data_IF_043604326562
#
_entry.id   IF_043604326562
#
_cell.length_a   1.000
_cell.length_b   1.000
_cell.length_c   1.000
_cell.angle_alpha   90.00
_cell.angle_beta   90.00
_cell.angle_gamma   90.00
#
_symmetry.space_group_name_H-M   'P 1'
#
loop_
_entity.id
_entity.type
_entity.pdbx_description
1 polymer ?
#
# COMPACT_ATOMS: atom_id res chain seq x y z
N UNK A 1 -13.70 -4.38 9.50
CA UNK A 1 -13.89 -5.06 7.96
C UNK A 1 -14.06 -6.67 8.20
N UNK A 2 -15.29 -6.95 7.28
CA UNK A 2 -15.79 -8.40 8.02
C UNK A 2 -15.50 -9.39 5.70
N UNK A 3 -15.71 -10.47 6.00
CA UNK A 3 -15.22 -11.02 4.70
C UNK A 3 -16.07 -12.64 4.88
N UNK A 4 -17.66 -12.25 3.75
CA UNK A 4 -18.21 -13.50 3.50
C UNK A 4 -18.40 -14.89 2.35
N UNK A 5 -17.48 -15.52 2.32
CA UNK A 5 -17.55 -16.76 1.73
C UNK A 5 -18.66 -16.64 0.92
N UNK A 6 -18.78 -16.47 -0.83
CA UNK A 6 -20.03 -17.56 -0.83
C UNK A 6 -20.21 -18.52 -1.64
N UNK A 7 -19.18 -18.83 -2.53
CA UNK A 7 -19.23 -20.38 -3.00
C UNK A 7 -17.66 -20.64 -3.34
N UNK A 8 -17.52 -22.06 -2.93
CA UNK A 8 -16.34 -22.61 -3.88
C UNK A 8 -16.45 -22.96 -4.96
N UNK A 9 -15.30 -23.56 -5.61
CA UNK A 9 -14.84 -24.62 -6.38
C UNK A 9 -13.78 -24.93 -6.59
N UNK A 10 -13.44 -26.53 -6.02
CA UNK A 10 -11.72 -26.28 -5.66
C UNK A 10 -11.40 -26.09 -5.18
N UNK A 11 -9.87 -25.11 -5.06
CA UNK A 11 -9.83 -23.52 -4.52
C UNK A 11 -10.18 -22.74 -4.95
N UNK A 12 -11.07 -22.46 -6.07
CA UNK A 12 -11.23 -20.99 -6.25
C UNK A 12 -12.75 -20.67 -5.01
N UNK A 13 -12.42 -19.41 -5.32
CA UNK A 13 -13.20 -18.98 -3.96
C UNK A 13 -13.94 -17.58 -4.46
N UNK A 14 -15.37 -17.22 -4.64
CA UNK A 14 -15.78 -16.09 -4.59
C UNK A 14 -16.89 -15.80 -3.41
N UNK A 15 -16.43 -14.51 -2.93
CA UNK A 15 -17.34 -14.05 -1.63
C UNK A 15 -17.02 -12.26 -1.84
N UNK A 16 -17.22 -11.68 -0.73
CA UNK A 16 -17.68 -10.01 -0.35
C UNK A 16 -16.78 -9.84 0.47
N UNK A 17 -16.29 -8.63 0.51
CA UNK A 17 -15.55 -8.37 1.36
C UNK A 17 -15.91 -7.19 1.79
N UNK A 18 -16.28 -6.72 3.00
CA UNK A 18 -17.31 -5.70 3.57
C UNK A 18 -16.11 -4.45 4.14
N UNK A 19 -16.18 -3.53 3.67
CA UNK A 19 -15.17 -2.90 4.07
C UNK A 19 -15.75 -1.39 4.47
N UNK A 20 -15.80 -0.71 5.63
CA UNK A 20 -16.97 0.25 6.27
C UNK A 20 -18.28 -0.09 5.42
N UNK A 21 -18.96 0.56 4.76
CA UNK A 21 -20.36 0.99 4.26
C UNK A 21 -19.91 0.35 3.09
N UNK A 22 -19.09 -0.02 1.97
CA UNK A 22 -18.99 -0.79 0.86
C UNK A 22 -18.62 -2.70 0.65
N UNK A 23 -19.16 -2.62 -0.33
CA UNK A 23 -18.76 -4.33 -0.55
C UNK A 23 -17.91 -4.34 -2.11
N UNK A 24 -17.07 -5.27 -1.71
CA UNK A 24 -16.35 -5.86 -2.91
C UNK A 24 -16.59 -7.23 -2.84
N UNK A 25 -17.16 -7.26 -4.48
CA UNK A 25 -17.28 -8.57 -4.84
C UNK A 25 -15.30 -9.48 -5.13
N UNK A 26 -15.46 -10.48 -4.88
CA UNK A 26 -14.42 -11.37 -5.06
C UNK A 26 -14.56 -12.68 -5.72
N UNK A 27 -13.35 -12.86 -7.02
CA UNK A 27 -12.31 -12.43 -7.23
C UNK A 27 -12.35 -11.11 -7.38
N UNK A 28 -11.41 -10.12 -6.96
CA UNK A 28 -11.47 -8.83 -7.39
C UNK A 28 -10.00 -8.54 -8.33
N UNK A 29 -10.50 -7.35 -9.04
CA UNK A 29 -9.03 -6.61 -9.80
C UNK A 29 -9.30 -5.07 -9.51
N UNK A 30 -7.51 -4.93 -8.66
CA UNK A 30 -7.56 -3.66 -8.11
C UNK A 30 -6.92 -2.86 -9.33
N UNK A 31 -7.52 -1.64 -10.07
CA UNK A 31 -6.89 -0.84 -11.09
C UNK A 31 -5.60 0.30 -9.80
N UNK A 32 -4.26 0.34 -10.72
CA UNK A 32 -3.26 1.58 -9.77
C UNK A 32 -3.22 2.40 -10.26
N UNK A 33 -3.48 3.10 -9.32
CA UNK A 33 -3.44 4.29 -9.11
C UNK A 33 -1.68 5.17 -9.00
N UNK A 34 -0.77 5.55 -9.55
CA UNK A 34 0.02 6.44 -9.32
C UNK A 34 0.05 7.60 -9.39
N UNK A 35 0.65 8.59 -8.18
CA UNK A 35 0.25 9.64 -8.04
C UNK A 35 -1.01 10.02 -7.83
N UNK A 36 -1.85 9.38 -7.43
CA UNK A 36 -3.38 9.45 -7.10
C UNK A 36 -4.31 9.24 -8.18
N UNK A 37 -3.66 9.20 -9.39
CA UNK A 37 -4.67 8.68 -11.16
C UNK A 37 -4.43 7.37 -11.73
N UNK A 38 -5.37 7.07 -12.27
CA UNK A 38 -4.93 6.14 -13.16
C UNK A 38 -4.52 6.43 -14.34
N UNK A 39 -3.73 6.14 -14.80
CA UNK A 39 -3.33 6.56 -16.10
C UNK A 39 -3.93 6.72 -17.33
N UNK A 40 -4.06 8.00 -18.23
CA UNK A 40 -5.23 7.87 -19.52
C UNK A 40 -6.72 7.32 -18.67
N UNK A 41 -7.14 7.88 -18.00
CA UNK A 41 -8.40 7.51 -17.46
C UNK A 41 -9.08 8.65 -15.90
N UNK A 42 -10.23 9.18 -16.75
CA UNK A 42 -10.82 9.92 -15.04
C UNK A 42 -11.24 8.60 -14.19
N UNK A 43 -11.82 9.23 -13.20
CA UNK A 43 -12.69 8.67 -11.97
C UNK A 43 -13.61 8.19 -12.08
N UNK A 44 -14.85 8.96 -13.03
CA UNK A 44 -15.61 8.91 -13.86
C UNK A 44 -15.37 7.69 -14.49
N UNK A 45 -14.65 7.75 -15.19
CA UNK A 45 -14.98 6.19 -16.24
C UNK A 45 -14.41 5.16 -15.92
N UNK A 46 -13.12 5.11 -14.91
CA UNK A 46 -13.39 3.96 -14.05
C UNK A 46 -14.38 3.48 -13.18
N UNK A 47 -15.31 4.26 -12.48
CA UNK A 47 -16.33 4.30 -11.77
C UNK A 47 -17.65 3.36 -12.51
N UNK A 48 -17.71 3.84 -13.78
CA UNK A 48 -18.57 3.67 -15.09
C UNK A 48 -17.94 2.34 -15.32
N UNK A 49 -16.78 1.55 -15.17
CA UNK A 49 -16.28 0.26 -15.65
C UNK A 49 -16.61 -1.03 -14.23
N UNK A 50 -17.20 -0.19 -12.97
CA UNK A 50 -18.21 -1.40 -11.92
C UNK A 50 -16.68 -1.32 -11.46
N UNK A 51 -15.39 -0.70 -11.15
CA UNK A 51 -14.60 -0.65 -10.03
C UNK A 51 -14.91 -0.47 -8.86
N UNK A 52 -14.56 -1.07 -8.14
CA UNK A 52 -14.99 -1.40 -6.69
C UNK A 52 -14.06 -0.89 -5.66
N UNK A 53 -12.82 -0.87 -5.88
CA UNK A 53 -11.77 -0.85 -4.84
C UNK A 53 -10.27 -0.52 -5.74
N UNK A 54 -9.99 0.39 -5.75
CA UNK A 54 -8.28 0.61 -5.91
C UNK A 54 -7.35 0.54 -5.05
N UNK A 55 -5.58 0.18 -5.84
CA UNK A 55 -4.40 0.36 -5.19
C UNK A 55 -4.07 1.70 -5.80
N UNK A 56 -3.45 2.34 -4.51
CA UNK A 56 -3.00 3.49 -4.41
C UNK A 56 -1.35 3.38 -4.57
N UNK A 57 -0.73 3.67 -4.57
CA UNK A 57 1.07 3.77 -4.59
C UNK A 57 1.16 4.88 -3.28
N UNK A 58 1.12 4.24 -2.50
CA UNK A 58 2.21 5.19 -1.15
C UNK A 58 3.08 6.15 -1.30
N UNK A 59 4.48 4.85 -1.86
CA UNK A 59 5.98 5.73 -2.44
C UNK A 59 5.41 6.66 -2.81
N UNK A 60 4.78 6.83 -4.24
CA UNK A 60 4.91 8.43 -5.03
C UNK A 60 4.11 9.40 -4.22
N UNK A 61 2.87 8.84 -3.98
CA UNK A 61 1.88 10.01 -3.19
C UNK A 61 2.81 10.98 -1.76
N UNK A 62 3.58 9.96 -1.26
CA UNK A 62 4.38 10.46 -0.42
C UNK A 62 5.50 11.29 -0.37
N UNK A 63 6.12 10.77 -1.30
CA UNK A 63 7.29 11.81 -1.97
C UNK A 63 6.72 12.93 -2.58
N UNK A 64 5.40 12.84 -3.34
CA UNK A 64 5.02 13.77 -4.23
C UNK A 64 3.83 14.03 -4.66
N UNK A 65 2.33 14.82 -4.36
CA UNK A 65 2.60 15.72 -3.67
C UNK A 65 2.83 15.68 -2.01
N UNK A 66 3.35 15.06 -1.43
CA UNK A 66 3.52 14.58 0.05
C UNK A 66 2.56 15.03 0.87
N UNK A 67 2.17 14.07 1.63
CA UNK A 67 1.23 14.51 3.05
C UNK A 67 0.61 15.47 3.22
N UNK A 68 1.68 16.95 3.39
CA UNK A 68 0.82 17.78 3.38
C UNK A 68 -0.22 18.14 2.51
N UNK A 69 0.29 17.89 0.99
CA UNK A 69 -0.92 18.85 0.19
C UNK A 69 -2.08 17.85 0.23
N UNK A 70 -1.99 16.35 0.02
CA UNK A 70 -2.89 15.58 0.78
C UNK A 70 -3.94 16.23 1.52
N UNK A 71 -3.61 16.67 3.00
CA UNK A 71 -3.87 16.84 4.09
C UNK A 71 -4.94 18.10 3.56
N UNK A 72 -4.54 19.50 2.92
CA UNK A 72 -5.12 20.18 2.07
C UNK A 72 -6.62 20.16 1.27
N UNK A 73 -6.21 19.00 0.76
CA UNK A 73 -7.33 18.22 -0.04
C UNK A 73 -8.16 17.99 1.15
N UNK A 74 -7.61 17.34 2.54
CA UNK A 74 -8.60 16.77 3.35
C UNK A 74 -7.92 15.12 3.20
N UNK A 75 -7.92 14.29 2.39
CA UNK A 75 -7.44 12.68 2.44
C UNK A 75 -7.09 12.38 1.21
N UNK A 76 -6.80 10.99 0.70
CA UNK A 76 -6.52 10.74 -0.77
C UNK A 76 -7.39 10.34 -1.55
N UNK A 77 -9.01 9.92 -0.66
CA UNK A 77 -10.18 9.70 -1.52
C UNK A 77 -10.67 11.28 -2.37
N UNK A 78 -10.16 12.68 -1.57
CA UNK A 78 -10.57 13.64 -2.03
C UNK A 78 -9.62 14.32 -3.17
N UNK A 79 -8.59 13.98 -2.83
CA UNK A 79 -7.62 14.60 -3.85
C UNK A 79 -7.92 13.47 -5.53
N UNK A 80 -8.69 12.70 -5.33
CA UNK A 80 -8.32 11.65 -5.95
C UNK A 80 -10.05 11.80 -6.59
N UNK A 81 -10.61 12.37 -6.14
CA UNK A 81 -12.38 12.27 -6.00
C UNK A 81 -13.00 10.97 -6.88
N UNK A 82 -12.24 9.94 -5.86
CA UNK A 82 -12.51 8.83 -5.35
C UNK A 82 -13.30 7.72 -4.58
N UNK A 83 -14.19 7.79 -4.22
CA UNK A 83 -15.47 7.90 -2.63
C UNK A 83 -15.55 5.98 -2.75
N UNK A 84 -14.77 5.74 -3.18
CA UNK A 84 -15.09 3.87 -2.52
C UNK A 84 -13.74 3.92 -2.24
N UNK A 85 -13.56 2.23 -1.87
CA UNK A 85 -12.08 2.04 -1.25
C UNK A 85 -10.84 1.97 -1.97
N UNK A 86 -9.93 2.25 -1.17
CA UNK A 86 -8.36 2.44 -1.68
C UNK A 86 -7.56 1.45 -0.49
N UNK A 87 -7.05 0.50 -1.28
CA UNK A 87 -6.04 -0.08 -0.69
C UNK A 87 -4.74 0.45 -1.03
N UNK A 88 -4.00 1.33 -0.30
CA UNK A 88 -2.37 1.43 -0.38
C UNK A 88 -1.42 0.36 0.22
N UNK A 89 -0.53 0.03 -0.81
CA UNK A 89 0.56 -0.49 -0.51
C UNK A 89 1.67 0.48 0.71
N UNK A 90 3.00 -0.65 0.96
CA UNK A 90 3.36 -0.08 2.17
C UNK A 90 4.19 0.73 1.78
N UNK A 91 5.04 1.13 0.07
CA UNK A 91 6.11 1.78 -0.54
C UNK A 91 7.43 0.86 -0.51
N UNK A 92 7.70 -0.45 0.62
CA UNK A 92 8.50 -1.02 0.41
C UNK A 92 9.04 -1.71 -0.56
N UNK A 93 8.20 -2.03 -2.14
CA UNK A 93 8.57 -2.59 -3.45
C UNK A 93 9.38 -1.94 -4.28
N UNK A 94 8.71 -0.34 -4.19
CA UNK A 94 9.07 0.48 -4.87
C UNK A 94 10.55 1.08 -4.63
N UNK A 95 10.49 0.87 -3.47
CA UNK A 95 12.40 1.33 -2.64
C UNK A 95 13.41 0.11 -3.26
N UNK A 96 12.65 -1.26 -3.42
CA UNK A 96 13.74 -2.28 -3.79
C UNK A 96 13.91 -2.55 -5.29
N UNK A 97 12.69 -1.56 -6.46
CA UNK A 97 13.10 -1.39 -7.04
C UNK A 97 14.28 -0.26 -7.83
N UNK A 98 14.02 -0.01 -7.14
CA UNK A 98 15.41 1.40 -7.19
C UNK A 98 16.33 1.16 -7.09
N UNK A 99 17.11 -0.27 -6.90
CA UNK A 99 18.46 -1.37 -6.60
C UNK A 99 19.87 -0.68 -6.24
N UNK A 100 20.19 0.59 -6.51
CA UNK A 100 21.50 1.28 -6.34
C UNK A 100 21.49 1.98 -4.95
N UNK A 101 20.15 2.35 -4.42
CA UNK A 101 20.05 3.61 -3.52
C UNK A 101 19.44 3.06 -2.21
N UNK A 102 19.40 1.85 -1.95
CA UNK A 102 18.54 1.86 -0.95
C UNK A 102 19.88 0.58 0.22
N UNK A 103 19.50 1.06 1.47
CA UNK A 103 19.92 0.11 2.75
C UNK A 103 18.71 -0.21 3.50
N UNK A 104 18.64 -1.76 3.71
CA UNK A 104 17.93 -1.95 4.73
C UNK A 104 18.74 -2.67 5.79
N UNK A 105 17.89 -2.12 6.61
CA UNK A 105 18.52 -2.67 8.22
C UNK A 105 16.99 -2.98 9.43
N UNK A 106 17.31 -3.91 10.22
CA UNK A 106 16.34 -4.01 11.23
C UNK A 106 15.20 -3.09 11.17
N UNK A 107 15.79 -1.67 11.85
CA UNK A 107 15.27 -0.53 12.24
C UNK A 107 14.26 -0.10 10.85
N UNK A 108 14.65 -0.59 9.61
CA UNK A 108 13.55 -0.05 8.54
C UNK A 108 14.69 0.51 7.57
N UNK A 109 14.56 0.93 6.12
CA UNK A 109 14.76 1.12 4.72
C UNK A 109 15.22 2.49 4.57
N UNK A 110 16.52 2.61 4.41
CA UNK A 110 17.35 4.03 4.18
C UNK A 110 17.37 3.92 2.13
N UNK A 111 17.08 4.89 2.12
CA UNK A 111 16.85 5.17 0.16
C UNK A 111 17.49 6.89 0.05
N UNK A 112 17.33 6.79 -1.44
CA UNK A 112 17.46 8.31 -1.64
C UNK A 112 16.25 8.45 -2.64
N UNK A 113 15.72 9.74 -2.28
CA UNK A 113 14.33 10.50 -2.78
C UNK A 113 15.14 10.63 -4.96
N UNK A 114 14.23 9.94 -5.25
CA UNK A 114 14.65 9.67 -6.72
C UNK A 114 14.53 11.28 -7.38
N UNK A 115 13.78 12.15 -7.32
CA UNK A 115 13.30 13.56 -7.52
C UNK A 115 14.52 14.58 -7.05
N UNK A 116 15.03 14.31 -5.53
CA UNK A 116 16.28 15.48 -5.16
C UNK A 116 17.62 14.42 -4.64
N UNK A 117 17.32 13.64 -4.47
CA UNK A 117 18.30 12.69 -3.89
C UNK A 117 18.87 12.30 -2.45
N UNK A 118 17.79 13.34 -1.85
CA UNK A 118 17.72 13.43 -0.18
C UNK A 118 17.68 12.21 0.24
N UNK A 119 17.91 11.91 1.18
CA UNK A 119 18.49 10.76 2.08
C UNK A 119 17.34 10.65 2.96
N UNK A 120 16.17 9.10 2.95
CA UNK A 120 15.19 9.18 3.53
C UNK A 120 14.77 8.18 4.09
N UNK A 121 14.56 7.55 5.88
CA UNK A 121 14.31 6.62 6.34
C UNK A 121 12.68 6.29 6.12
N UNK A 122 12.26 5.07 6.20
CA UNK A 122 10.82 4.31 6.34
C UNK A 122 10.95 3.09 6.95
N UNK A 123 10.26 3.76 8.00
CA UNK A 123 10.40 2.31 9.13
C UNK A 123 8.69 1.65 8.87
N UNK A 124 8.68 0.67 9.66
CA UNK A 124 7.07 0.05 9.91
C UNK A 124 5.85 0.59 10.07
N UNK A 125 6.59 1.65 10.93
CA UNK A 125 6.00 2.73 11.92
C UNK A 125 5.03 4.22 11.34
N UNK A 126 6.59 4.51 10.52
CA UNK A 126 6.10 5.37 9.31
C UNK A 126 5.62 5.44 8.15
N UNK A 127 5.85 3.76 7.82
CA UNK A 127 4.78 3.61 6.71
C UNK A 127 3.21 3.12 7.06
N UNK A 128 3.09 3.03 8.29
CA UNK A 128 1.71 2.92 8.68
C UNK A 128 1.29 4.44 9.10
N UNK A 129 1.80 5.55 9.66
CA UNK A 129 1.80 6.49 9.68
C UNK A 129 1.36 7.26 8.44
N UNK A 130 2.06 7.36 7.33
CA UNK A 130 1.82 7.60 6.18
C UNK A 130 0.40 7.25 5.31
N UNK A 131 -0.14 6.11 5.63
CA UNK A 131 -1.01 5.31 4.93
C UNK A 131 -2.32 5.51 5.59
N UNK A 132 -2.20 6.02 7.06
CA UNK A 132 -3.28 6.65 7.99
C UNK A 132 -3.36 7.81 7.52
N UNK A 133 -2.43 8.42 7.23
CA UNK A 133 -2.70 10.03 6.43
C UNK A 133 -3.57 10.45 5.25
N UNK A 134 -3.27 9.36 4.57
CA UNK A 134 -3.66 8.77 3.40
C UNK A 134 -5.16 8.66 3.47
N UNK A 135 -5.74 8.18 4.73
CA UNK A 135 -7.34 7.47 4.82
C UNK A 135 -7.60 6.42 3.94
N UNK A 136 -5.88 5.48 4.12
CA UNK A 136 -6.44 4.17 3.16
C UNK A 136 -7.21 3.22 3.92
N UNK A 137 -8.34 3.07 3.16
CA UNK A 137 -9.10 1.35 3.54
C UNK A 137 -8.60 0.21 4.14
N UNK A 138 -7.86 -0.23 3.41
CA UNK A 138 -6.94 -1.25 3.56
C UNK A 138 -5.11 -0.63 3.83
N UNK A 139 -4.53 -0.89 4.64
CA UNK A 139 -3.00 -0.74 4.44
C UNK A 139 -2.38 -1.87 4.71
N UNK A 140 -1.38 -1.79 3.73
CA UNK A 140 -0.41 -2.93 3.65
C UNK A 140 0.96 -2.84 4.54
N UNK A 141 1.09 -3.83 5.60
CA UNK A 141 2.57 -3.83 6.21
C UNK A 141 3.94 -3.78 5.63
N UNK A 142 4.78 -3.04 6.09
CA UNK A 142 5.82 -2.62 5.52
C UNK A 142 6.61 -4.22 5.41
N UNK A 143 7.21 -4.51 4.57
CA UNK A 143 7.85 -5.83 3.74
C UNK A 143 9.05 -5.27 3.24
N UNK A 144 10.39 -6.75 3.39
CA UNK A 144 11.54 -6.62 2.83
C UNK A 144 11.17 -7.64 1.12
N UNK A 145 10.74 -7.12 -0.01
CA UNK A 145 10.95 -7.76 -1.90
C UNK A 145 12.41 -7.82 -1.39
N UNK A 146 12.28 -9.54 -1.73
CA UNK A 146 14.02 -10.22 -2.43
C UNK A 146 13.83 -10.86 -3.76
N UNK A 147 14.92 -10.69 -4.14
CA UNK A 147 15.26 -10.97 -5.64
C UNK A 147 14.72 -12.73 -5.59
N UNK A 148 14.22 -13.24 -6.90
CA UNK A 148 13.93 -14.52 -6.85
C UNK A 148 15.61 -15.10 -6.81
N UNK A 149 16.36 -14.83 -7.40
CA UNK A 149 18.28 -15.28 -7.66
C UNK A 149 18.69 -15.42 -6.57
N UNK A 150 18.03 -15.34 -5.23
CA UNK A 150 18.82 -15.00 -3.81
C UNK A 150 19.39 -16.28 -3.01
N UNK A 151 19.78 -15.86 -2.30
CA UNK A 151 20.74 -17.29 -1.16
C UNK A 151 19.25 -17.53 -0.35
N UNK A 152 19.04 -18.64 -0.02
CA UNK A 152 18.45 -19.71 1.08
C UNK A 152 18.23 -18.93 2.46
N UNK A 153 19.69 -18.64 2.75
CA UNK A 153 20.23 -17.67 4.07
C UNK A 153 19.34 -16.67 3.89
N UNK A 154 19.68 -15.70 2.78
CA UNK A 154 19.30 -14.55 3.17
C UNK A 154 17.66 -14.37 2.96
N UNK A 155 16.88 -15.04 2.16
CA UNK A 155 15.38 -15.33 1.63
C UNK A 155 14.73 -15.56 3.30
N UNK A 156 15.74 -16.60 4.29
CA UNK A 156 15.14 -16.72 5.29
C UNK A 156 15.64 -15.53 6.58
N UNK A 157 16.48 -14.83 6.21
CA UNK A 157 16.70 -13.85 6.98
C UNK A 157 15.38 -12.64 7.02
N UNK A 158 15.03 -12.40 5.52
CA UNK A 158 14.46 -11.11 5.12
C UNK A 158 12.62 -11.85 5.16
N UNK A 159 12.26 -13.26 5.18
CA UNK A 159 10.67 -13.82 5.90
C UNK A 159 10.89 -12.96 7.66
N UNK A 160 12.17 -13.55 7.88
CA UNK A 160 11.92 -13.58 9.43
C UNK A 160 11.92 -12.19 10.50
N UNK A 161 13.04 -11.09 9.41
CA UNK A 161 12.54 -9.62 9.63
C UNK A 161 11.27 -9.14 9.17
N UNK A 162 10.68 -9.51 7.90
CA UNK A 162 9.32 -9.03 7.24
C UNK A 162 8.52 -9.41 8.28
N UNK A 163 8.79 -10.75 9.25
CA UNK A 163 7.49 -11.02 9.86
C UNK A 163 7.28 -10.09 11.92
N UNK A 164 8.84 -9.48 11.66
CA UNK A 164 9.10 -8.68 13.15
C UNK A 164 8.53 -7.08 12.58
N UNK A 165 8.78 -7.00 11.45
CA UNK A 165 8.20 -5.75 10.58
C UNK A 165 6.72 -5.49 10.78
N UNK A 166 5.78 -6.55 10.26
CA UNK A 166 4.18 -6.84 10.42
C UNK A 166 3.97 -7.00 11.76
N UNK A 167 4.89 -7.44 12.92
CA UNK A 167 4.36 -7.17 14.09
C UNK A 167 4.29 -5.90 14.39
N UNK A 168 5.45 -5.00 13.97
CA UNK A 168 5.69 -3.62 14.10
C UNK A 168 4.83 -2.94 13.63
N UNK A 169 4.31 -2.86 12.69
CA UNK A 169 3.60 -2.67 12.10
C UNK A 169 1.98 -2.18 12.40
N UNK A 170 1.59 -3.83 12.94
CA UNK A 170 0.33 -3.89 13.64
C UNK A 170 -0.12 -3.50 14.72
N UNK A 171 2.04 -3.22 15.46
CA UNK A 171 1.20 -2.41 16.95
C UNK A 171 1.09 -0.78 16.58
N UNK A 172 1.51 -0.53 15.40
CA UNK A 172 1.54 1.01 15.68
C UNK A 172 -0.07 1.43 14.89
N UNK A 173 -0.10 0.51 14.16
CA UNK A 173 -1.70 0.68 13.76
C UNK A 173 -2.75 1.02 14.77
N UNK A 174 -2.76 -0.13 15.76
CA UNK A 174 -3.37 -0.20 16.98
C UNK A 174 -3.15 0.74 17.62
N UNK A 175 -2.23 1.54 18.16
CA UNK A 175 -1.70 2.68 18.74
C UNK A 175 -2.35 4.06 18.32
N UNK A 176 -2.57 4.34 16.75
CA UNK A 176 -2.98 5.61 16.09
C UNK A 176 -4.49 5.08 15.68
N UNK A 177 -5.15 4.37 16.20
CA UNK A 177 -6.80 3.99 15.80
C UNK A 177 -7.27 4.21 17.44
#
# INVERSE_FOLDING_TARGET
MKYKLIKTRGYARSGIMYINNYKIKTPAFMPVGTYGVIKTLTTEEIKKLGTQILLSNTFHIWLHPGNKIIKLHGDLHKYMNWNNPILTDSGGFQIFSLKTLNKIKEEGIYFKNPNNGNKIFLSPEKSINIQYFLNSDIAMVLDECVSYLTSWNYIKHSVSMSLRWAKRSLKQFIKIK
#
